data_IF_454025006062
#
_entry.id   IF_454025006062
#
_cell.length_a   1.000
_cell.length_b   1.000
_cell.length_c   1.000
_cell.angle_alpha   90.00
_cell.angle_beta   90.00
_cell.angle_gamma   90.00
#
_symmetry.space_group_name_H-M   'P 1'
#
loop_
_entity.id
_entity.type
_entity.pdbx_description
1 polymer ?
#
# COMPACT_ATOMS: atom_id res chain seq x y z
N UNK A 1 6.09 12.52 -32.78
CA UNK A 1 5.72 12.77 -31.32
C UNK A 1 5.42 12.32 -30.03
N UNK A 2 6.42 12.74 -29.39
CA UNK A 2 6.31 11.63 -27.98
C UNK A 2 5.08 11.53 -27.28
N UNK A 3 5.09 9.95 -26.93
CA UNK A 3 3.84 9.45 -26.12
C UNK A 3 3.52 10.04 -25.18
N UNK A 4 2.26 11.08 -25.03
CA UNK A 4 1.80 11.70 -23.82
C UNK A 4 1.77 10.97 -22.83
N UNK A 5 1.52 9.40 -22.35
CA UNK A 5 1.55 8.57 -21.52
C UNK A 5 2.57 8.77 -21.08
N UNK A 6 3.41 8.65 -21.80
CA UNK A 6 5.16 8.10 -21.93
C UNK A 6 6.01 9.45 -21.03
N UNK A 7 5.18 10.35 -21.41
CA UNK A 7 6.18 12.38 -21.04
C UNK A 7 5.32 12.30 -19.82
N UNK A 8 4.17 11.77 -19.66
CA UNK A 8 3.18 12.22 -18.10
C UNK A 8 4.20 11.10 -16.83
N UNK A 9 4.68 10.16 -17.32
CA UNK A 9 4.97 9.10 -15.99
C UNK A 9 6.53 9.05 -16.61
N UNK A 10 7.26 9.62 -17.37
CA UNK A 10 8.63 10.43 -17.11
C UNK A 10 8.31 11.45 -15.88
N UNK A 11 7.71 12.60 -16.45
CA UNK A 11 7.40 13.77 -15.22
C UNK A 11 7.36 13.67 -14.24
N UNK A 12 6.65 12.22 -13.92
CA UNK A 12 6.20 12.15 -12.58
C UNK A 12 7.51 10.76 -11.86
N UNK A 13 8.60 10.75 -12.69
CA UNK A 13 9.33 9.93 -12.01
C UNK A 13 9.42 8.46 -11.94
N UNK A 14 8.12 7.95 -13.39
CA UNK A 14 7.62 6.88 -12.96
C UNK A 14 8.00 5.38 -14.02
N UNK A 15 9.30 5.75 -14.88
CA UNK A 15 10.16 5.26 -15.13
C UNK A 15 11.11 4.77 -15.20
N UNK A 16 11.84 3.69 -14.72
CA UNK A 16 12.94 3.37 -14.21
C UNK A 16 13.49 2.43 -15.23
N UNK A 17 13.44 1.14 -15.96
CA UNK A 17 14.12 0.64 -16.61
C UNK A 17 12.89 0.35 -17.70
N UNK A 18 13.36 -0.07 -18.77
CA UNK A 18 12.83 -0.32 -20.21
C UNK A 18 13.67 -1.35 -20.87
N UNK A 19 12.91 -2.65 -21.31
CA UNK A 19 13.81 -3.41 -22.07
C UNK A 19 14.01 -2.55 -23.68
N UNK A 20 13.29 -1.86 -24.13
CA UNK A 20 13.07 -1.09 -25.09
C UNK A 20 12.73 -0.14 -25.60
N UNK A 21 12.89 0.97 -25.10
CA UNK A 21 12.54 2.32 -25.26
C UNK A 21 11.33 2.76 -26.34
N UNK A 22 11.96 2.78 -27.60
CA UNK A 22 11.93 3.00 -28.66
C UNK A 22 10.59 2.21 -29.44
N UNK A 23 10.83 1.03 -29.28
CA UNK A 23 9.73 0.03 -29.37
C UNK A 23 8.53 -0.21 -28.12
N UNK A 24 8.38 0.45 -27.36
CA UNK A 24 7.56 0.72 -26.37
C UNK A 24 6.59 2.08 -26.92
N UNK A 25 7.50 3.15 -27.28
CA UNK A 25 6.94 4.18 -27.16
C UNK A 25 6.09 4.04 -28.53
N UNK A 26 6.82 3.09 -29.85
CA UNK A 26 6.26 2.92 -31.25
C UNK A 26 4.65 2.20 -30.60
N UNK A 27 4.87 1.11 -29.95
CA UNK A 27 3.30 0.01 -29.55
C UNK A 27 2.78 1.01 -29.31
N UNK A 28 2.53 1.87 -27.95
CA UNK A 28 1.64 2.28 -27.54
C UNK A 28 1.07 3.60 -28.44
N UNK A 29 1.79 4.10 -29.08
CA UNK A 29 1.36 5.37 -30.04
C UNK A 29 0.59 4.33 -31.43
N UNK A 30 0.78 3.00 -32.09
CA UNK A 30 0.11 2.71 -32.63
C UNK A 30 -0.90 1.70 -32.10
N UNK A 31 -1.02 1.33 -31.44
CA UNK A 31 -2.51 0.55 -30.61
C UNK A 31 -2.71 0.46 -29.58
N UNK A 32 -4.30 -0.33 -29.37
CA UNK A 32 -4.47 -0.33 -27.68
C UNK A 32 -3.49 -1.38 -27.02
N UNK A 33 -2.82 -1.72 -26.37
CA UNK A 33 -1.87 -2.27 -26.06
C UNK A 33 -2.13 -2.71 -24.29
N UNK A 34 -1.98 -4.48 -24.65
CA UNK A 34 -2.23 -5.16 -23.40
C UNK A 34 -1.18 -5.54 -22.30
N UNK A 35 -1.26 -4.96 -21.27
CA UNK A 35 0.06 -4.97 -20.14
C UNK A 35 -0.89 -5.32 -19.05
N UNK A 36 0.17 -6.16 -18.10
CA UNK A 36 0.10 -6.60 -16.52
C UNK A 36 0.99 -6.31 -15.92
N UNK A 37 0.30 -6.02 -14.34
CA UNK A 37 1.32 -6.00 -13.25
C UNK A 37 0.46 -7.24 -12.46
N UNK A 38 1.19 -8.06 -11.57
CA UNK A 38 0.80 -9.17 -10.83
C UNK A 38 1.45 -9.00 -9.61
N UNK A 39 0.56 -9.31 -8.32
CA UNK A 39 0.76 -9.42 -6.61
C UNK A 39 1.25 -10.63 -6.00
N UNK A 40 1.66 -11.06 -5.59
CA UNK A 40 1.25 -12.84 -4.85
C UNK A 40 0.20 -12.21 -3.77
N UNK A 41 -0.61 -13.12 -3.40
CA UNK A 41 -1.39 -13.00 -1.96
C UNK A 41 -0.77 -13.74 -1.12
N UNK A 42 0.15 -12.74 -0.55
CA UNK A 42 0.63 -13.13 0.96
C UNK A 42 -0.31 -12.59 1.99
N UNK A 43 -1.20 -11.99 1.82
CA UNK A 43 -2.40 -11.64 2.59
C UNK A 43 -3.36 -11.41 2.49
N UNK A 44 -4.49 -11.65 3.02
CA UNK A 44 -5.48 -11.32 2.32
C UNK A 44 -5.64 -9.69 1.34
N UNK A 45 -5.03 -8.55 2.05
CA UNK A 45 -5.21 -7.35 1.58
C UNK A 45 -4.02 -6.67 1.02
N UNK A 46 -3.89 -6.15 0.30
CA UNK A 46 -2.96 -4.87 0.03
C UNK A 46 -2.80 -4.29 0.41
N UNK A 47 -1.29 -3.40 1.11
CA UNK A 47 -0.59 -2.50 1.64
C UNK A 47 -0.39 -1.04 0.91
N UNK A 48 -0.14 -0.30 1.15
CA UNK A 48 0.18 0.87 0.24
C UNK A 48 1.81 0.59 -0.62
N UNK A 49 2.72 0.05 -0.22
CA UNK A 49 3.55 -0.65 -1.03
C UNK A 49 3.35 -1.73 -2.21
N UNK A 50 2.00 -1.92 -2.20
CA UNK A 50 2.20 -2.46 -3.61
C UNK A 50 1.10 -1.40 -4.14
N UNK A 51 0.61 0.07 -4.19
CA UNK A 51 -0.36 0.65 -4.87
C UNK A 51 0.30 0.98 -6.27
N UNK A 52 1.89 1.80 -6.02
CA UNK A 52 2.66 1.95 -6.63
C UNK A 52 2.27 1.43 -8.72
N UNK A 53 2.93 0.35 -8.76
CA UNK A 53 2.82 -0.70 -9.55
C UNK A 53 1.42 -0.81 -9.88
N UNK A 54 0.30 -0.78 -9.64
CA UNK A 54 -1.44 -0.81 -9.73
C UNK A 54 -1.90 0.26 -9.99
N UNK A 55 -1.33 1.62 -9.56
CA UNK A 55 -1.85 2.91 -9.65
C UNK A 55 -1.02 3.41 -11.19
N UNK A 56 0.12 2.54 -11.32
CA UNK A 56 0.71 3.17 -12.96
C UNK A 56 0.03 2.10 -13.98
N UNK A 57 -0.44 0.73 -13.41
CA UNK A 57 -1.10 0.44 -14.68
C UNK A 57 -2.68 1.04 -14.95
N UNK A 58 -2.90 1.47 -13.70
CA UNK A 58 -4.54 2.09 -13.91
C UNK A 58 -4.29 3.36 -14.90
N UNK A 59 -2.41 4.08 -14.71
CA UNK A 59 -2.48 4.93 -15.80
C UNK A 59 -2.83 4.92 -17.26
N UNK A 60 -2.34 3.67 -17.54
CA UNK A 60 -2.12 3.09 -19.09
C UNK A 60 -3.90 2.61 -19.80
N UNK A 61 -4.66 2.26 -18.38
CA UNK A 61 -6.38 2.05 -18.54
C UNK A 61 -7.08 3.04 -19.28
N UNK A 62 -6.28 4.89 -18.09
CA UNK A 62 -6.90 6.28 -18.69
C UNK A 62 -6.64 6.34 -20.14
N UNK A 63 -5.50 6.00 -20.45
CA UNK A 63 -4.79 6.45 -22.07
C UNK A 63 -5.52 5.36 -22.73
N UNK A 64 -6.03 4.81 -22.63
CA UNK A 64 -7.26 3.78 -23.47
C UNK A 64 -6.54 2.90 -23.67
N UNK A 65 -5.32 1.95 -22.97
CA UNK A 65 -4.63 0.60 -23.39
C UNK A 65 -5.79 -0.50 -22.03
N UNK A 66 -5.23 -1.27 -22.59
CA UNK A 66 -6.10 -2.75 -21.78
C UNK A 66 -5.49 -3.55 -20.30
N UNK A 67 -5.22 -3.68 -19.72
CA UNK A 67 -4.80 -3.96 -17.90
C UNK A 67 -5.04 -4.93 -17.97
N UNK A 68 -4.34 -6.12 -17.57
CA UNK A 68 -4.20 -6.84 -17.11
C UNK A 68 -3.72 -7.22 -15.45
N UNK A 69 -4.74 -7.39 -14.46
CA UNK A 69 -4.17 -7.70 -13.19
C UNK A 69 -4.47 -9.28 -12.86
N UNK A 70 -2.69 -9.51 -12.55
CA UNK A 70 -2.57 -11.55 -12.30
C UNK A 70 -2.54 -11.64 -10.52
N UNK A 71 -3.01 -12.33 -9.96
CA UNK A 71 -3.30 -12.83 -8.42
C UNK A 71 -2.38 -14.15 -8.99
N UNK A 72 -1.72 -14.03 -8.03
CA UNK A 72 -0.66 -15.00 -7.80
C UNK A 72 -0.99 -16.06 -7.25
N UNK A 73 -2.13 -16.68 -7.09
CA UNK A 73 -2.25 -17.87 -6.63
C UNK A 73 -1.26 -19.39 -6.83
N UNK A 74 -1.18 -19.29 -7.70
CA UNK A 74 -0.21 -20.50 -7.89
C UNK A 74 1.49 -20.12 -7.51
N UNK A 75 2.17 -18.61 -7.77
CA UNK A 75 2.94 -18.08 -7.44
C UNK A 75 3.50 -18.00 -5.82
N UNK A 76 1.95 -16.96 -5.42
CA UNK A 76 2.17 -17.60 -4.19
C UNK A 76 2.33 -18.46 -3.36
N UNK A 77 2.36 -19.97 -3.41
CA UNK A 77 2.32 -20.87 -2.53
C UNK A 77 3.64 -20.93 -2.55
N UNK A 78 4.51 -20.46 -3.28
CA UNK A 78 6.14 -20.83 -3.73
C UNK A 78 6.94 -19.76 -3.16
N UNK A 79 6.62 -18.22 -2.84
CA UNK A 79 6.67 -17.13 -3.10
C UNK A 79 8.01 -16.91 -3.71
N UNK A 80 8.27 -15.05 -4.27
CA UNK A 80 8.97 -14.38 -4.66
C UNK A 80 10.31 -14.07 -4.05
N UNK A 81 11.37 -14.52 -3.94
CA UNK A 81 12.85 -13.80 -4.14
C UNK A 81 12.70 -12.40 -3.58
N UNK A 82 12.85 -11.94 -4.64
CA UNK A 82 13.01 -10.71 -5.27
C UNK A 82 12.62 -9.79 -4.02
N UNK A 83 13.92 -9.05 -3.62
CA UNK A 83 13.78 -7.94 -2.50
C UNK A 83 13.60 -8.46 -1.14
N UNK A 84 14.19 -9.56 -1.12
CA UNK A 84 14.06 -10.24 0.48
C UNK A 84 15.45 -10.76 0.68
N UNK A 85 15.65 -11.36 2.16
CA UNK A 85 17.30 -11.79 2.78
C UNK A 85 17.23 -12.58 3.17
N UNK A 86 15.45 -13.54 3.28
CA UNK A 86 14.51 -14.37 4.11
C UNK A 86 13.75 -15.32 3.19
N UNK A 87 14.05 -16.46 3.16
CA UNK A 87 12.79 -17.39 2.16
C UNK A 87 11.51 -16.91 2.90
N UNK A 88 10.36 -17.05 2.19
CA UNK A 88 9.05 -16.14 2.99
C UNK A 88 8.58 -17.67 3.22
N UNK A 89 7.56 -17.59 4.51
CA UNK A 89 7.00 -18.71 4.94
C UNK A 89 5.45 -18.97 4.25
N UNK A 90 5.66 -20.40 3.41
CA UNK A 90 4.79 -21.09 2.87
C UNK A 90 3.72 -20.97 3.39
N UNK A 91 2.41 -20.38 2.45
CA UNK A 91 0.74 -20.42 3.31
C UNK A 91 -0.05 -21.79 3.07
N UNK A 92 -0.69 -22.41 3.27
CA UNK A 92 -1.50 -23.54 2.47
C UNK A 92 -2.09 -22.68 1.34
N UNK A 93 -2.81 -24.24 1.14
CA UNK A 93 -4.00 -22.96 0.02
C UNK A 93 -5.04 -22.64 0.57
N UNK A 94 -5.84 -23.20 1.35
CA UNK A 94 -7.04 -22.69 1.81
C UNK A 94 -6.41 -20.72 2.06
N UNK A 95 -4.98 -20.82 2.71
CA UNK A 95 -5.14 -18.92 3.22
C UNK A 95 -5.05 -18.40 1.90
N UNK A 96 -4.30 -19.13 0.67
CA UNK A 96 -4.13 -18.34 -0.58
C UNK A 96 -5.20 -18.22 -1.22
N UNK A 97 -6.49 -19.05 -1.33
CA UNK A 97 -7.41 -18.45 -1.77
C UNK A 97 -8.20 -17.55 -0.92
N UNK A 98 -8.49 -17.57 0.51
CA UNK A 98 -9.26 -16.53 0.87
C UNK A 98 -8.71 -15.09 0.53
N UNK A 99 -7.07 -15.36 0.92
CA UNK A 99 -6.34 -13.61 0.39
C UNK A 99 -5.99 -13.76 -1.06
N UNK A 100 -6.71 -14.57 -2.31
CA UNK A 100 -6.73 -14.05 -3.36
C UNK A 100 -8.28 -13.38 -3.75
N UNK A 101 -9.21 -13.98 -3.13
CA UNK A 101 -10.69 -13.00 -2.76
C UNK A 101 -10.40 -11.89 -2.51
N UNK A 102 -10.10 -11.72 -1.34
CA UNK A 102 -9.95 -10.32 -0.92
C UNK A 102 -9.44 -9.23 -1.50
N UNK A 103 -7.75 -9.59 -2.33
CA UNK A 103 -7.05 -8.78 -3.01
C UNK A 103 -8.32 -8.51 -4.58
N UNK A 104 -9.18 -9.45 -4.97
CA UNK A 104 -9.76 -9.23 -6.34
C UNK A 104 -10.94 -8.64 -5.90
N UNK A 105 -11.23 -8.47 -4.45
CA UNK A 105 -12.28 -7.20 -4.11
C UNK A 105 -11.77 -6.15 -4.35
N UNK A 106 -10.60 -5.43 -3.89
CA UNK A 106 -9.55 -4.41 -4.01
C UNK A 106 -9.53 -4.14 -5.04
N UNK A 107 -9.08 -5.06 -5.92
CA UNK A 107 -8.70 -4.51 -7.76
C UNK A 107 -9.80 -3.85 -8.54
N UNK A 108 -11.33 -4.75 -7.53
CA UNK A 108 -12.51 -3.86 -8.31
C UNK A 108 -12.44 -2.81 -7.94
N UNK A 109 -11.73 -2.13 -6.68
CA UNK A 109 -12.03 -0.51 -6.60
C UNK A 109 -10.99 0.08 -7.86
N UNK A 110 -10.03 -0.26 -7.85
CA UNK A 110 -8.23 0.40 -8.44
C UNK A 110 -8.83 0.09 -9.96
N UNK A 111 -9.49 -0.50 -10.89
CA UNK A 111 -9.70 -0.68 -12.14
C UNK A 111 -11.08 -0.55 -12.48
N UNK A 112 -11.07 -0.64 -13.60
CA UNK A 112 -12.64 -0.36 -14.72
C UNK A 112 -12.82 -1.78 -15.31
N UNK A 113 -13.53 -2.45 -14.84
CA UNK A 113 -13.77 -3.77 -15.61
C UNK A 113 -14.99 -3.90 -16.76
N UNK A 114 -15.86 -3.27 -16.25
CA UNK A 114 -17.08 -3.18 -16.79
C UNK A 114 -17.06 -2.71 -18.42
N UNK A 115 -15.69 -1.99 -19.13
CA UNK A 115 -15.72 -1.40 -19.92
C UNK A 115 -15.73 -1.85 -21.74
N UNK A 116 -15.37 -1.05 -22.66
CA UNK A 116 -14.73 -1.73 -23.64
C UNK A 116 -13.28 -2.35 -23.25
N UNK A 117 -12.96 -1.47 -22.31
CA UNK A 117 -11.52 -0.83 -22.57
C UNK A 117 -10.94 -2.14 -20.67
N UNK A 118 -12.42 -2.49 -20.48
CA UNK A 118 -11.78 -2.60 -19.22
C UNK A 118 -10.52 -3.75 -18.69
N UNK A 119 -10.28 -3.59 -17.36
CA UNK A 119 -9.64 -4.71 -17.03
C UNK A 119 -9.63 -6.15 -16.93
N UNK A 120 -8.82 -6.91 -16.61
CA UNK A 120 -9.25 -8.86 -16.62
C UNK A 120 -8.21 -8.50 -15.71
N UNK A 121 -9.26 -9.50 -14.54
CA UNK A 121 -8.84 -10.14 -13.67
C UNK A 121 -8.05 -11.35 -13.66
N UNK A 122 -7.16 -11.94 -13.48
CA UNK A 122 -6.47 -13.45 -13.88
C UNK A 122 -5.74 -13.97 -12.68
N UNK A 123 -5.99 -15.31 -12.67
CA UNK A 123 -5.03 -15.66 -11.49
C UNK A 123 -4.32 -17.20 -11.97
N UNK A 124 -3.01 -16.85 -11.52
CA UNK A 124 -1.79 -17.61 -12.29
C UNK A 124 -2.06 -19.23 -12.13
N UNK A 125 -2.76 -19.95 -10.86
CA UNK A 125 -3.08 -21.09 -10.47
C UNK A 125 -3.79 -21.48 -11.98
N UNK A 126 -4.66 -20.85 -12.43
CA UNK A 126 -5.41 -21.12 -13.31
C UNK A 126 -4.83 -22.14 -14.71
N UNK A 127 -3.58 -21.71 -15.38
CA UNK A 127 -2.45 -22.15 -15.58
C UNK A 127 -1.58 -23.14 -15.64
N UNK A 128 -0.77 -22.53 -14.28
CA UNK A 128 0.48 -23.08 -13.56
C UNK A 128 0.00 -24.52 -12.76
N UNK A 129 -1.24 -24.04 -12.24
CA UNK A 129 -1.89 -25.54 -11.55
C UNK A 129 -1.80 -27.12 -12.80
N UNK A 130 -1.94 -26.77 -13.71
CA UNK A 130 -2.29 -28.08 -14.95
C UNK A 130 -0.92 -28.45 -15.58
N UNK A 131 0.26 -27.66 -15.34
CA UNK A 131 1.13 -28.25 -15.71
C UNK A 131 2.33 -29.39 -14.89
N UNK A 132 2.60 -30.18 -15.05
CA UNK A 132 3.00 -31.39 -14.27
C UNK A 132 3.93 -31.04 -14.40
N UNK A 133 4.90 -31.66 -13.53
CA UNK A 133 6.04 -31.43 -12.98
C UNK A 133 7.23 -31.77 -14.21
N UNK A 134 6.93 -33.07 -14.86
CA UNK A 134 7.84 -33.58 -16.38
C UNK A 134 7.73 -32.51 -17.55
N UNK A 135 6.74 -31.62 -17.76
CA UNK A 135 6.21 -30.75 -18.51
C UNK A 135 7.49 -29.35 -18.14
N UNK A 136 6.79 -29.00 -16.92
CA UNK A 136 7.64 -27.91 -16.52
C UNK A 136 8.83 -28.50 -16.53
N UNK A 137 9.84 -29.23 -16.33
CA UNK A 137 11.36 -29.65 -16.43
C UNK A 137 11.68 -29.89 -18.16
N UNK A 138 10.85 -30.75 -19.00
CA UNK A 138 10.97 -30.64 -20.35
C UNK A 138 11.05 -29.64 -21.03
N UNK A 139 9.72 -28.66 -20.95
CA UNK A 139 9.06 -27.94 -21.71
C UNK A 139 9.63 -26.38 -21.51
N UNK A 140 9.77 -26.02 -20.12
CA UNK A 140 10.06 -24.66 -19.70
C UNK A 140 11.82 -24.69 -19.16
N UNK A 141 11.85 -25.73 -18.50
CA UNK A 141 13.30 -26.10 -17.70
C UNK A 141 14.63 -25.53 -18.63
N UNK A 142 14.38 -26.56 -19.61
CA UNK A 142 15.34 -26.92 -20.46
C UNK A 142 15.46 -25.66 -21.32
N UNK A 143 15.15 -24.29 -21.13
CA UNK A 143 15.07 -23.05 -22.02
C UNK A 143 15.60 -21.99 -21.13
N UNK A 144 15.91 -22.53 -19.48
CA UNK A 144 16.68 -21.59 -18.89
C UNK A 144 17.99 -22.00 -18.23
N UNK A 145 18.64 -21.41 -18.37
CA UNK A 145 19.70 -21.98 -18.32
C UNK A 145 20.49 -21.87 -16.40
N UNK A 146 21.19 -22.63 -15.75
CA UNK A 146 21.44 -22.46 -14.54
C UNK A 146 22.11 -21.26 -14.17
N UNK A 147 23.43 -21.34 -15.05
CA UNK A 147 24.32 -20.10 -14.82
C UNK A 147 23.58 -18.78 -14.58
N UNK A 148 22.40 -18.41 -15.81
CA UNK A 148 21.77 -17.30 -16.34
C UNK A 148 21.25 -16.88 -14.92
N UNK A 149 20.32 -18.14 -14.19
CA UNK A 149 19.54 -17.97 -13.04
C UNK A 149 20.56 -17.26 -12.05
N UNK A 150 22.33 -18.05 -11.65
CA UNK A 150 22.53 -17.46 -10.56
C UNK A 150 23.02 -16.46 -10.90
N UNK A 151 23.08 -15.51 -12.01
CA UNK A 151 23.29 -14.32 -12.43
C UNK A 151 22.67 -13.21 -12.08
N UNK A 152 21.15 -13.79 -11.86
CA UNK A 152 20.37 -12.84 -10.69
C UNK A 152 20.56 -12.01 -9.84
N UNK A 153 20.68 -10.91 -9.74
CA UNK A 153 20.34 -9.95 -8.17
C UNK A 153 19.96 -10.42 -7.36
N UNK A 154 18.94 -11.07 -7.31
CA UNK A 154 17.52 -11.69 -6.36
C UNK A 154 18.15 -12.55 -5.98
N UNK A 155 18.95 -13.90 -6.82
CA UNK A 155 19.42 -14.96 -6.43
C UNK A 155 20.55 -14.97 -6.02
N UNK A 156 21.78 -14.05 -6.08
CA UNK A 156 22.94 -13.75 -5.78
C UNK A 156 22.57 -13.21 -4.41
N UNK A 157 21.97 -12.41 -4.47
CA UNK A 157 21.34 -12.09 -2.88
C UNK A 157 21.15 -13.22 -1.53
N UNK A 158 20.56 -14.05 -2.36
CA UNK A 158 20.24 -15.00 -1.28
C UNK A 158 21.13 -16.10 -1.73
N UNK A 159 21.85 -16.50 -2.27
CA UNK A 159 23.26 -17.82 -2.41
C UNK A 159 23.83 -17.66 -0.97
N UNK A 160 24.41 -16.33 -0.07
CA UNK A 160 25.01 -16.50 0.90
C UNK A 160 24.70 -16.88 2.08
N UNK A 161 22.88 -16.76 1.78
CA UNK A 161 21.95 -16.83 3.05
C UNK A 161 21.50 -18.63 3.13
N UNK A 162 21.75 -18.83 1.79
CA UNK A 162 20.60 -20.18 1.06
C UNK A 162 19.69 -19.82 0.34
N UNK A 163 18.91 -20.18 -0.65
CA UNK A 163 18.31 -20.60 -1.37
C UNK A 163 17.83 -21.83 -1.56
N UNK A 164 16.07 -21.94 -1.30
CA UNK A 164 15.54 -23.54 -1.48
C UNK A 164 15.76 -23.77 -2.93
N UNK A 165 15.40 -24.79 -3.63
CA UNK A 165 15.14 -25.26 -4.39
C UNK A 165 14.13 -24.06 -5.28
N UNK A 166 12.76 -24.56 -4.65
CA UNK A 166 11.28 -24.06 -4.84
C UNK A 166 11.35 -23.18 -5.02
N UNK A 167 12.13 -21.93 -4.12
CA UNK A 167 11.96 -20.61 -4.45
C UNK A 167 13.14 -20.05 -5.47
N UNK A 168 14.10 -20.43 -5.71
CA UNK A 168 15.09 -20.61 -7.06
C UNK A 168 14.24 -20.81 -7.99
N UNK A 169 13.52 -21.88 -8.77
CA UNK A 169 12.36 -21.88 -9.40
C UNK A 169 11.02 -20.42 -9.40
N UNK A 170 11.21 -19.95 -8.89
CA UNK A 170 10.34 -18.54 -8.76
C UNK A 170 10.34 -18.01 -9.89
N UNK A 171 11.46 -17.65 -10.21
CA UNK A 171 11.65 -16.60 -11.26
C UNK A 171 10.81 -17.13 -13.26
N UNK A 172 11.20 -18.21 -12.98
CA UNK A 172 10.54 -19.34 -14.16
C UNK A 172 9.24 -19.58 -13.98
N UNK A 173 8.62 -19.44 -12.82
CA UNK A 173 7.00 -19.21 -12.70
C UNK A 173 6.89 -18.27 -13.43
N UNK A 174 7.07 -17.09 -13.18
CA UNK A 174 6.39 -15.56 -13.80
C UNK A 174 6.94 -15.43 -14.90
N UNK A 175 8.09 -15.99 -15.61
CA UNK A 175 8.47 -15.95 -17.21
C UNK A 175 7.52 -17.15 -17.95
N UNK A 176 6.67 -18.24 -17.26
CA UNK A 176 5.86 -18.94 -17.44
C UNK A 176 4.77 -17.83 -18.00
N UNK A 177 4.16 -17.27 -16.86
CA UNK A 177 3.24 -16.51 -16.63
C UNK A 177 2.90 -15.55 -17.89
N UNK A 178 4.21 -14.29 -17.69
CA UNK A 178 4.01 -13.64 -19.17
C UNK A 178 4.13 -14.07 -20.55
N UNK A 179 4.77 -15.32 -20.72
CA UNK A 179 4.72 -16.19 -22.01
C UNK A 179 2.58 -16.98 -22.52
N UNK A 180 2.05 -17.12 -21.17
CA UNK A 180 1.33 -17.42 -21.17
C UNK A 180 -0.17 -16.11 -22.06
N UNK A 181 0.23 -15.29 -20.53
CA UNK A 181 -0.58 -14.06 -21.22
C UNK A 181 -0.18 -13.07 -22.64
N UNK A 182 1.12 -13.35 -22.70
CA UNK A 182 1.37 -12.83 -24.21
C UNK A 182 0.61 -13.54 -25.44
N UNK A 183 0.78 -14.97 -25.16
CA UNK A 183 -0.28 -16.10 -26.14
C UNK A 183 -1.69 -15.89 -26.17
N UNK A 184 -1.87 -15.56 -25.09
CA UNK A 184 -3.84 -16.04 -24.87
C UNK A 184 -4.57 -14.32 -25.07
N UNK A 185 -3.66 -13.71 -23.88
CA UNK A 185 -4.29 -12.31 -23.59
C UNK A 185 -3.66 -11.32 -24.72
N UNK A 186 -2.58 -11.76 -25.66
CA UNK A 186 -1.69 -10.60 -26.57
C UNK A 186 -1.12 -9.49 -25.65
N UNK A 187 -0.91 -10.09 -24.27
CA UNK A 187 -0.05 -9.10 -23.56
C UNK A 187 1.17 -8.73 -23.65
N UNK A 188 2.05 -7.80 -24.28
CA UNK A 188 2.80 -7.09 -24.71
C UNK A 188 3.69 -6.76 -23.39
N UNK A 189 3.34 -6.11 -22.81
CA UNK A 189 3.75 -5.49 -21.49
C UNK A 189 3.93 -5.92 -20.44
N UNK A 190 4.85 -5.77 -19.52
CA UNK A 190 5.01 -6.34 -18.21
C UNK A 190 5.16 -5.28 -17.34
N UNK A 191 4.50 -4.64 -16.17
CA UNK A 191 5.03 -3.84 -15.52
C UNK A 191 5.59 -4.62 -14.09
N UNK A 192 6.24 -3.93 -13.28
CA UNK A 192 6.66 -4.17 -12.32
C UNK A 192 7.69 -3.07 -10.73
N UNK A 193 8.19 -2.77 -10.37
CA UNK A 193 9.27 -3.01 -9.25
C UNK A 193 10.23 -2.63 -10.20
N UNK A 194 11.28 -1.98 -9.67
CA UNK A 194 12.40 -2.47 -10.21
C UNK A 194 13.13 -3.31 -9.55
N UNK A 195 12.68 -3.84 -8.67
CA UNK A 195 13.48 -5.90 -8.49
C UNK A 195 12.66 -6.63 -8.81
N UNK A 196 11.96 -6.28 -9.63
CA UNK A 196 11.19 -7.46 -10.69
C UNK A 196 11.82 -7.57 -12.25
N UNK A 197 12.80 -6.55 -12.28
CA UNK A 197 13.27 -6.58 -13.59
C UNK A 197 14.24 -7.75 -13.99
N UNK A 198 14.83 -8.18 -12.97
CA UNK A 198 15.17 -10.03 -13.36
C UNK A 198 14.00 -11.18 -13.73
N UNK A 199 12.99 -10.97 -13.25
CA UNK A 199 11.82 -11.65 -13.63
C UNK A 199 11.48 -11.77 -14.76
N UNK A 200 11.19 -10.15 -14.85
CA UNK A 200 10.73 -9.58 -16.26
C UNK A 200 11.50 -9.99 -17.45
N UNK A 201 12.74 -9.56 -17.20
CA UNK A 201 13.64 -10.12 -18.35
C UNK A 201 13.61 -11.30 -18.50
N UNK A 202 13.76 -12.64 -17.58
CA UNK A 202 13.31 -13.96 -18.15
C UNK A 202 12.28 -14.41 -18.74
N UNK A 203 11.16 -13.66 -18.24
CA UNK A 203 9.78 -13.82 -19.43
C UNK A 203 10.32 -13.57 -20.89
N UNK A 204 10.73 -12.59 -20.71
CA UNK A 204 10.99 -12.19 -22.49
C UNK A 204 11.68 -12.76 -23.33
N UNK A 205 12.73 -13.25 -22.25
CA UNK A 205 14.07 -14.61 -22.82
C UNK A 205 13.76 -15.98 -22.73
N UNK A 206 12.72 -16.20 -22.27
CA UNK A 206 12.20 -17.43 -22.09
C UNK A 206 10.86 -17.42 -23.34
N UNK A 207 10.24 -16.99 -23.61
CA UNK A 207 9.08 -16.35 -24.70
C UNK A 207 10.36 -16.60 -25.70
N UNK A 208 11.09 -16.01 -26.76
CA UNK A 208 12.72 -15.86 -27.48
C UNK A 208 13.03 -16.94 -27.58
N UNK A 209 13.07 -18.09 -26.64
CA UNK A 209 13.67 -18.96 -26.64
C UNK A 209 12.48 -20.25 -27.72
N UNK A 210 11.69 -20.17 -26.59
CA UNK A 210 10.50 -21.02 -27.26
C UNK A 210 10.16 -20.66 -28.59
N UNK A 211 9.46 -19.18 -28.41
CA UNK A 211 8.68 -19.16 -29.71
C UNK A 211 9.56 -18.41 -30.94
N UNK A 212 10.54 -18.09 -30.81
CA UNK A 212 11.32 -17.63 -31.61
C UNK A 212 11.24 -16.03 -31.31
N UNK A 213 11.01 -14.64 -32.36
CA UNK A 213 10.89 -13.99 -32.28
C UNK A 213 9.46 -13.11 -31.65
N UNK A 214 9.25 -13.18 -30.64
CA UNK A 214 7.39 -12.06 -29.93
C UNK A 214 8.05 -10.72 -29.51
N UNK A 215 6.52 -10.35 -30.07
CA UNK A 215 6.74 -8.72 -29.10
C UNK A 215 6.07 -8.79 -27.86
N UNK A 216 7.42 -8.35 -26.63
CA UNK A 216 7.02 -8.72 -25.55
C UNK A 216 7.98 -7.60 -24.90
N UNK A 217 7.97 -6.68 -23.95
CA UNK A 217 8.75 -5.36 -23.58
C UNK A 217 8.39 -5.66 -21.75
N UNK A 218 9.58 -5.07 -21.37
CA UNK A 218 9.27 -5.11 -19.76
C UNK A 218 9.32 -3.63 -19.29
N UNK A 219 8.25 -3.13 -18.31
CA UNK A 219 8.39 -1.85 -18.22
C UNK A 219 9.06 -1.81 -16.17
N UNK A 220 9.98 -0.73 -15.88
CA UNK A 220 9.54 -1.33 -14.57
C UNK A 220 9.68 0.17 -13.69
N UNK A 221 9.31 0.35 -12.81
CA UNK A 221 9.26 1.77 -11.85
C UNK A 221 9.57 1.71 -10.56
N UNK A 222 10.58 2.64 -10.18
CA UNK A 222 11.20 2.80 -9.15
C UNK A 222 10.58 2.24 -7.80
N UNK A 223 11.08 1.93 -6.83
CA UNK A 223 10.68 1.32 -5.51
C UNK A 223 10.56 2.01 -4.66
N UNK A 224 9.48 2.73 -3.89
CA UNK A 224 9.24 4.05 -3.16
C UNK A 224 9.50 3.57 -1.75
N UNK A 225 10.80 4.95 -1.57
CA UNK A 225 11.69 5.07 -0.38
C UNK A 225 11.50 6.61 0.10
N UNK A 226 11.51 6.38 1.59
CA UNK A 226 11.26 8.11 2.07
C UNK A 226 12.54 8.60 1.92
N UNK A 227 12.40 9.94 1.99
CA UNK A 227 13.59 10.68 2.14
C UNK A 227 14.68 10.32 3.51
N UNK A 228 14.12 9.91 4.65
CA UNK A 228 15.09 9.38 5.49
C UNK A 228 15.52 7.85 5.60
N UNK A 229 15.21 7.37 4.15
CA UNK A 229 15.78 6.19 4.12
C UNK A 229 14.73 4.86 4.42
N UNK A 230 13.79 5.31 5.36
CA UNK A 230 12.82 3.81 5.68
C UNK A 230 12.21 3.59 4.93
N UNK A 231 11.85 2.73 4.94
CA UNK A 231 11.10 1.25 4.23
C UNK A 231 9.22 2.81 3.92
N UNK A 232 8.70 2.52 2.79
CA UNK A 232 7.41 3.14 3.03
C UNK A 232 6.61 2.24 2.87
N UNK A 233 5.28 2.81 3.74
CA UNK A 233 4.43 1.76 3.83
C UNK A 233 4.03 0.98 5.15
N UNK A 234 5.10 0.90 6.17
CA UNK A 234 4.39 0.52 7.38
C UNK A 234 5.35 1.82 8.17
N UNK A 235 4.33 2.11 9.46
CA UNK A 235 4.46 2.71 10.28
C UNK A 235 4.67 1.18 11.72
N UNK A 236 4.74 2.17 12.89
CA UNK A 236 5.19 1.61 14.37
C UNK A 236 4.22 0.68 14.60
N UNK A 237 3.05 0.90 14.01
CA UNK A 237 1.77 -0.37 13.94
C UNK A 237 1.64 -1.45 12.67
N UNK A 238 2.54 -1.25 12.24
CA UNK A 238 2.85 -2.67 11.04
C UNK A 238 2.47 -1.62 9.09
N UNK A 239 2.06 -2.62 8.34
CA UNK A 239 1.33 -2.12 7.19
C UNK A 239 0.42 -1.31 7.44
N UNK A 240 0.32 -0.08 6.28
CA UNK A 240 -0.85 0.56 6.09
C UNK A 240 -1.75 -0.25 5.03
N UNK A 241 -2.54 -0.77 5.88
CA UNK A 241 -3.53 -1.92 4.72
C UNK A 241 -4.38 -0.93 3.59
N UNK A 242 -4.83 -1.52 2.70
CA UNK A 242 -6.20 -0.80 2.07
C UNK A 242 -7.60 -1.46 2.31
N UNK A 243 -6.84 -2.51 3.21
CA UNK A 243 -9.40 -2.91 3.65
C UNK A 243 -9.13 -2.33 4.87
N UNK A 244 -10.38 -1.33 4.71
CA UNK A 244 -10.67 -0.68 5.63
C UNK A 244 -10.49 -1.17 7.50
N UNK A 245 -10.81 -2.91 7.75
CA UNK A 245 -11.28 -3.09 8.64
C UNK A 245 -10.13 -3.51 9.48
N UNK A 246 -8.29 -3.48 8.23
CA UNK A 246 -7.52 -3.37 8.56
C UNK A 246 -6.76 -2.45 9.25
N UNK A 247 -6.91 -1.06 8.50
CA UNK A 247 -6.52 0.14 8.30
C UNK A 247 -7.63 0.91 8.03
N UNK A 248 -8.18 1.70 9.07
CA UNK A 248 -9.66 2.52 9.08
C UNK A 248 -9.10 4.08 8.13
N UNK A 249 -9.82 4.30 7.24
CA UNK A 249 -10.04 5.15 6.36
C UNK A 249 -9.49 6.25 6.94
N UNK A 250 -9.77 6.50 8.71
CA UNK A 250 -9.28 7.42 9.42
C UNK A 250 -7.47 7.43 9.42
N UNK A 251 -7.11 6.19 10.19
CA UNK A 251 -5.89 6.05 9.71
C UNK A 251 -5.25 6.27 8.57
N UNK A 252 -6.11 5.37 7.51
CA UNK A 252 -5.01 5.82 6.22
C UNK A 252 -4.81 7.19 6.22
N UNK A 253 -5.81 8.29 5.83
CA UNK A 253 -5.73 9.79 5.91
C UNK A 253 -4.63 10.23 6.44
N UNK A 254 -4.36 9.41 7.84
CA UNK A 254 -3.34 10.31 8.56
C UNK A 254 -1.76 9.94 8.26
N UNK A 255 -2.21 8.76 7.89
CA UNK A 255 -0.73 8.28 7.51
C UNK A 255 -0.45 9.36 6.43
N UNK A 256 -0.88 9.38 5.27
CA UNK A 256 -0.65 10.55 4.35
C UNK A 256 -0.48 12.08 4.61
N UNK A 257 -1.74 12.70 5.36
CA UNK A 257 -0.99 14.13 5.94
C UNK A 257 -0.35 14.42 6.80
N UNK A 258 0.41 12.91 7.48
CA UNK A 258 1.75 13.24 8.06
C UNK A 258 2.95 13.07 7.12
N UNK A 259 2.87 12.84 5.83
CA UNK A 259 4.28 12.76 4.84
C UNK A 259 4.82 14.30 5.22
N UNK A 260 6.42 13.80 4.91
CA UNK A 260 6.87 15.11 5.40
C UNK A 260 7.24 15.78 3.93
N UNK A 261 7.65 16.92 4.38
CA UNK A 261 7.94 17.97 3.06
C UNK A 261 8.64 17.87 2.24
N UNK A 262 10.06 17.16 2.83
CA UNK A 262 10.74 16.46 1.68
C UNK A 262 10.18 15.17 0.87
N UNK A 263 9.22 14.29 0.96
CA UNK A 263 8.39 13.45 0.23
C UNK A 263 6.91 13.58 -0.25
N UNK A 264 6.67 14.82 0.06
CA UNK A 264 5.04 14.99 -0.19
C UNK A 264 4.99 14.95 -1.73
N UNK A 265 5.65 16.04 -2.19
CA UNK A 265 5.42 15.91 -3.97
C UNK A 265 5.75 14.90 -4.73
N UNK A 266 7.29 13.93 -4.11
CA UNK A 266 7.09 12.85 -5.13
C UNK A 266 5.80 12.40 -4.75
N UNK A 267 5.48 11.62 -3.55
CA UNK A 267 4.35 11.21 -3.22
C UNK A 267 2.76 12.00 -3.72
N UNK A 268 2.89 13.19 -4.42
CA UNK A 268 1.86 13.54 -5.03
C UNK A 268 2.10 13.11 -6.59
N UNK A 269 3.09 12.98 -7.22
CA UNK A 269 3.61 12.61 -8.62
C UNK A 269 3.01 11.10 -8.82
N UNK A 270 3.74 10.34 -7.70
CA UNK A 270 3.78 8.88 -7.53
C UNK A 270 2.03 8.41 -7.29
N UNK A 271 1.37 8.71 -6.52
CA UNK A 271 0.52 8.33 -5.75
C UNK A 271 -1.45 9.31 -5.96
N UNK A 272 -1.25 10.40 -6.73
CA UNK A 272 -2.25 10.62 -7.37
C UNK A 272 -2.63 10.99 -8.88
N UNK A 273 -3.76 11.12 -9.33
CA UNK A 273 -3.91 11.58 -10.69
C UNK A 273 -3.93 13.02 -11.26
N UNK A 274 -3.39 14.06 -9.50
CA UNK A 274 -3.85 15.13 -9.83
C UNK A 274 -3.02 15.74 -11.26
N UNK A 275 -3.55 16.81 -12.19
CA UNK A 275 -2.27 17.47 -12.89
C UNK A 275 -0.93 17.76 -12.89
N UNK A 276 -0.08 18.26 -13.44
CA UNK A 276 0.86 19.01 -13.82
C UNK A 276 0.40 20.17 -13.18
N UNK A 277 -0.34 20.80 -13.53
CA UNK A 277 -0.46 22.40 -13.11
C UNK A 277 -0.51 22.20 -11.40
N UNK A 278 -1.94 21.65 -11.45
CA UNK A 278 -1.95 21.09 -9.77
C UNK A 278 -0.59 20.84 -8.69
N UNK A 279 0.34 19.86 -9.23
CA UNK A 279 1.22 19.78 -8.22
C UNK A 279 2.25 20.91 -8.21
N UNK A 280 2.36 21.51 -9.51
CA UNK A 280 3.11 22.78 -9.24
C UNK A 280 3.01 23.85 -8.89
N UNK A 281 1.98 23.89 -8.62
CA UNK A 281 0.90 25.11 -7.65
C UNK A 281 1.21 24.63 -5.98
N UNK A 282 1.17 23.39 -5.49
CA UNK A 282 0.92 22.97 -4.63
C UNK A 282 2.59 23.03 -4.02
N UNK A 283 3.24 22.66 -5.28
CA UNK A 283 4.99 22.48 -4.52
C UNK A 283 5.26 24.05 -4.53
N UNK A 284 4.99 25.28 -5.02
CA UNK A 284 4.74 26.59 -4.95
C UNK A 284 4.66 26.87 -3.62
N UNK A 285 3.35 26.25 -3.17
CA UNK A 285 2.46 26.76 -1.77
C UNK A 285 3.38 25.96 -0.71
N UNK A 286 4.28 25.00 -0.83
CA UNK A 286 5.09 24.28 0.12
C UNK A 286 6.21 25.02 0.37
N UNK A 287 6.97 25.73 -1.04
CA UNK A 287 7.70 26.76 -1.02
C UNK A 287 7.73 28.10 0.13
N UNK A 288 6.35 28.51 -0.29
CA UNK A 288 6.02 29.67 0.25
C UNK A 288 5.88 30.13 1.77
N UNK A 289 4.78 28.77 1.77
CA UNK A 289 3.56 28.58 2.82
C UNK A 289 3.66 27.44 3.21
N UNK A 290 4.86 26.65 3.92
CA UNK A 290 4.85 24.93 4.19
C UNK A 290 3.96 25.03 5.20
N UNK A 291 3.59 25.89 6.28
CA UNK A 291 2.85 25.85 7.74
C UNK A 291 1.41 25.28 7.47
N UNK A 292 0.66 25.98 5.96
CA UNK A 292 -0.53 25.32 5.59
C UNK A 292 -0.74 24.26 5.48
N UNK A 293 0.44 23.36 4.99
CA UNK A 293 0.25 22.01 4.55
C UNK A 293 -0.93 21.46 3.64
N UNK A 294 -0.91 22.45 2.74
CA UNK A 294 -1.79 22.35 1.17
C UNK A 294 -1.76 21.14 0.19
N UNK A 295 -0.09 20.86 0.74
CA UNK A 295 0.51 19.02 -0.19
C UNK A 295 0.25 18.52 0.56
N UNK A 296 0.44 17.75 1.38
CA UNK A 296 -0.31 17.22 2.46
C UNK A 296 -1.87 16.73 2.27
N UNK A 297 -1.92 17.59 2.54
CA UNK A 297 -4.14 17.70 2.50
C UNK A 297 -4.44 17.36 1.15
N UNK A 298 -4.11 17.90 -0.02
CA UNK A 298 -4.22 17.21 -1.15
C UNK A 298 -3.68 15.57 -1.70
N UNK A 299 -2.78 15.38 -1.06
CA UNK A 299 -2.19 14.22 -0.84
C UNK A 299 -3.09 13.40 -0.42
N UNK A 300 -3.52 13.37 1.06
CA UNK A 300 -4.48 12.89 1.62
C UNK A 300 -5.80 12.74 1.41
N UNK A 301 -6.41 13.68 1.08
CA UNK A 301 -7.54 13.90 -0.04
C UNK A 301 -7.46 12.85 -0.92
N UNK A 302 -7.04 12.71 -2.21
CA UNK A 302 -6.89 12.45 -3.31
C UNK A 302 -6.71 11.01 -3.08
N UNK A 303 -5.82 10.57 -2.73
CA UNK A 303 -5.53 9.18 -2.68
C UNK A 303 -6.44 8.22 -1.42
N UNK A 304 -7.00 9.08 -0.45
CA UNK A 304 -8.11 8.69 0.45
C UNK A 304 -9.56 8.32 0.16
N UNK A 305 -10.03 9.23 -1.08
CA UNK A 305 -11.18 9.28 -2.17
C UNK A 305 -10.89 8.14 -3.22
N UNK A 306 -9.97 8.28 -3.66
CA UNK A 306 -9.40 7.14 -4.70
C UNK A 306 -9.71 5.49 -4.25
N UNK A 307 -8.60 5.18 -2.81
CA UNK A 307 -9.02 4.37 -2.24
C UNK A 307 -10.71 3.88 -1.92
N UNK A 308 -10.93 4.72 -0.37
CA UNK A 308 -12.09 4.57 0.36
C UNK A 308 -13.48 5.26 -0.06
N UNK A 309 -13.18 5.98 -1.37
CA UNK A 309 -14.40 6.73 -1.45
C UNK A 309 -14.63 7.89 -1.06
N UNK A 310 -15.68 9.22 -1.45
CA UNK A 310 -15.92 10.11 -1.02
C UNK A 310 -16.37 10.25 0.23
N UNK A 311 -17.25 9.16 0.89
CA UNK A 311 -17.99 9.06 2.16
C UNK A 311 -16.99 9.03 3.10
N UNK A 312 -15.95 7.95 3.17
CA UNK A 312 -14.82 7.98 3.96
C UNK A 312 -14.16 8.77 4.08
N UNK A 313 -13.60 9.79 2.97
CA UNK A 313 -12.99 10.65 3.07
C UNK A 313 -13.20 11.72 3.78
N UNK A 314 -14.71 12.20 3.88
CA UNK A 314 -15.66 13.27 5.07
C UNK A 314 -15.36 12.72 6.22
N UNK A 315 -15.77 11.45 6.26
CA UNK A 315 -15.42 11.40 7.98
C UNK A 315 -14.16 11.46 7.91
N UNK A 316 -12.46 10.78 7.42
CA UNK A 316 -12.15 10.79 8.25
C UNK A 316 -11.37 12.18 8.35
N UNK A 317 -11.76 13.25 7.82
CA UNK A 317 -11.47 14.59 7.12
C UNK A 317 -12.14 15.27 9.01
N UNK A 318 -13.94 14.94 8.94
CA UNK A 318 -14.40 15.43 9.93
C UNK A 318 -14.09 14.99 11.59
N UNK A 319 -13.24 13.77 11.46
CA UNK A 319 -12.74 12.87 12.36
C UNK A 319 -11.68 13.82 13.27
N UNK A 320 -10.65 13.84 11.62
CA UNK A 320 -9.32 14.75 12.03
C UNK A 320 -9.63 16.28 12.45
N UNK A 321 -10.33 16.78 11.99
CA UNK A 321 -11.21 18.22 12.58
C UNK A 321 -11.56 18.22 14.09
N UNK A 322 -12.37 17.52 14.36
CA UNK A 322 -13.13 17.41 15.65
C UNK A 322 -11.84 16.82 16.61
N UNK A 323 -10.69 16.12 16.34
CA UNK A 323 -9.45 15.79 17.12
C UNK A 323 -8.77 16.83 17.38
N UNK A 324 -8.29 17.58 16.69
CA UNK A 324 -8.02 18.67 16.27
C UNK A 324 -8.33 19.85 17.12
N UNK A 325 -9.60 20.10 16.93
CA UNK A 325 -9.91 21.30 17.49
C UNK A 325 -10.67 21.15 19.20
N UNK A 326 -10.62 19.92 19.21
CA UNK A 326 -11.12 19.08 20.95
C UNK A 326 -12.44 19.19 20.89
N UNK A 327 -13.41 18.70 19.50
CA UNK A 327 -14.62 18.51 19.91
C UNK A 327 -14.73 16.97 19.98
N UNK A 328 -14.50 16.48 20.94
CA UNK A 328 -14.69 15.27 21.16
C UNK A 328 -15.51 14.89 21.18
N UNK A 329 -16.86 15.31 21.97
CA UNK A 329 -17.96 14.96 21.76
C UNK A 329 -18.79 14.76 20.47
N UNK A 330 -18.47 15.14 19.68
CA UNK A 330 -19.63 14.90 18.31
C UNK A 330 -18.66 13.52 17.77
N UNK A 331 -17.94 12.75 18.20
CA UNK A 331 -17.42 11.28 18.02
C UNK A 331 -18.04 10.38 18.23
N UNK A 332 -18.32 9.41 17.97
CA UNK A 332 -18.50 8.16 18.13
C UNK A 332 -16.97 7.40 18.90
N UNK A 333 -17.78 6.09 19.93
CA UNK A 333 -16.12 5.50 20.91
C UNK A 333 -15.94 4.76 19.55
N UNK A 334 -16.19 4.42 18.60
CA UNK A 334 -15.53 3.91 17.72
C UNK A 334 -14.44 4.80 16.82
N UNK A 335 -15.08 5.74 16.81
CA UNK A 335 -14.18 7.31 15.95
C UNK A 335 -12.87 7.62 16.74
N UNK A 336 -13.29 7.69 18.00
CA UNK A 336 -12.32 8.29 19.36
C UNK A 336 -11.40 6.99 19.49
N UNK A 337 -11.39 5.65 19.79
CA UNK A 337 -10.45 4.97 19.50
C UNK A 337 -9.33 4.83 18.42
N UNK A 338 -9.76 4.85 16.91
CA UNK A 338 -9.58 5.26 16.10
C UNK A 338 -8.46 6.16 16.02
N UNK A 339 -9.05 7.46 16.37
CA UNK A 339 -8.08 8.43 16.64
C UNK A 339 -7.41 8.71 17.79
N UNK A 340 -7.26 7.88 18.96
CA UNK A 340 -6.23 7.56 19.74
C UNK A 340 -5.75 6.48 20.04
N UNK A 341 -5.61 5.71 18.68
CA UNK A 341 -5.17 4.20 18.88
C UNK A 341 -3.86 4.62 19.53
N UNK A 342 -2.83 5.21 19.18
CA UNK A 342 -1.15 5.19 19.53
C UNK A 342 -1.67 6.42 21.14
N UNK A 343 -2.72 6.37 21.64
CA UNK A 343 -2.97 6.84 23.31
C UNK A 343 -2.89 5.73 24.29
N UNK A 344 -2.03 5.97 25.08
CA UNK A 344 -2.30 5.20 26.45
C UNK A 344 -4.12 4.89 26.98
N UNK A 345 -4.49 3.79 26.76
CA UNK A 345 -5.64 3.41 26.66
C UNK A 345 -5.79 2.52 28.19
N UNK A 346 -6.80 2.79 29.06
CA UNK A 346 -7.67 2.38 30.36
C UNK A 346 -8.50 1.44 30.09
N UNK A 347 -9.02 0.61 30.16
CA UNK A 347 -10.53 0.45 31.08
C UNK A 347 -10.47 0.32 32.49
N UNK A 348 -11.70 1.27 32.89
CA UNK A 348 -12.12 1.53 33.96
C UNK A 348 -13.34 0.68 34.53
N UNK A 349 -13.30 -0.10 35.56
CA UNK A 349 -13.92 -0.95 36.29
C UNK A 349 -15.45 0.29 36.28
N UNK A 350 -16.99 -0.32 36.34
CA UNK A 350 -17.95 0.60 36.24
C UNK A 350 -18.17 0.62 37.82
N UNK A 351 -17.13 0.17 38.33
CA UNK A 351 -17.89 0.43 40.04
C UNK A 351 -16.48 1.49 39.94
N UNK A 352 -15.88 2.42 39.54
CA UNK A 352 -14.68 3.02 39.59
C UNK A 352 -15.17 4.62 38.94
N UNK A 353 -16.63 5.05 39.64
CA UNK A 353 -16.90 6.72 38.88
C UNK A 353 -16.55 7.67 39.38
N UNK A 354 -15.69 7.73 40.82
CA UNK A 354 -15.17 8.81 41.28
C UNK A 354 -13.53 9.33 40.21
N UNK A 355 -13.51 10.31 39.86
CA UNK A 355 -12.69 11.21 39.11
C UNK A 355 -11.10 11.15 39.86
N UNK A 356 -11.32 11.04 40.77
CA UNK A 356 -9.68 11.40 42.04
C UNK A 356 -9.85 9.72 41.64
N UNK A 357 -10.15 8.43 41.75
CA UNK A 357 -9.80 7.23 41.83
C UNK A 357 -9.49 6.57 40.29
N UNK A 358 -10.63 7.23 39.35
CA UNK A 358 -10.24 6.91 37.91
C UNK A 358 -8.38 7.60 37.93
N UNK A 359 -8.27 8.59 37.70
CA UNK A 359 -6.81 9.65 37.50
C UNK A 359 -5.79 8.52 38.52
N UNK A 360 -5.79 7.52 39.46
CA UNK A 360 -4.96 7.11 40.42
C UNK A 360 -4.87 5.62 39.21
N UNK A 361 -5.92 5.36 39.10
CA UNK A 361 -5.82 3.99 38.29
C UNK A 361 -5.75 4.20 37.14
N UNK A 362 -5.78 4.77 36.24
CA UNK A 362 -4.75 5.15 35.03
C UNK A 362 -3.44 5.32 34.88
N UNK A 363 -3.05 5.05 36.59
CA UNK A 363 -1.44 6.01 36.24
C UNK A 363 -1.07 7.42 35.82
N UNK A 364 -2.11 8.19 35.52
CA UNK A 364 -2.04 9.56 35.56
C UNK A 364 -1.68 10.52 36.87
N UNK A 365 -2.08 10.23 38.11
CA UNK A 365 -1.34 10.29 39.06
C UNK A 365 -0.72 9.33 39.89
N UNK A 366 -0.09 9.36 40.79
CA UNK A 366 0.42 8.66 41.57
C UNK A 366 0.16 7.75 43.30
N UNK A 367 -1.06 8.99 43.24
CA UNK A 367 -1.56 8.77 44.94
C UNK A 367 -2.63 9.71 44.79
N UNK A 368 -4.04 9.37 45.54
CA UNK A 368 -4.67 10.04 45.56
C UNK A 368 -4.91 11.55 46.03
N UNK A 369 -3.60 12.05 46.77
CA UNK A 369 -3.25 13.27 46.74
C UNK A 369 -3.06 14.00 45.67
N UNK A 370 -1.85 13.15 45.19
CA UNK A 370 -1.80 13.82 43.93
C UNK A 370 -2.63 14.34 43.01
N UNK A 371 -3.36 13.30 42.81
CA UNK A 371 -5.00 13.39 41.82
C UNK A 371 -5.79 14.73 42.43
N UNK A 372 -6.04 14.66 43.75
CA UNK A 372 -6.31 15.93 44.17
C UNK A 372 -5.35 17.57 44.14
N UNK A 373 -4.16 17.22 43.62
CA UNK A 373 -3.84 18.31 44.05
C UNK A 373 -3.76 18.63 42.38
N UNK A 374 -3.71 17.95 41.21
CA UNK A 374 -3.64 18.09 39.65
C UNK A 374 -5.25 18.65 39.39
N UNK A 375 -6.12 17.79 40.43
CA UNK A 375 -7.63 18.41 39.67
C UNK A 375 -7.76 20.07 40.10
N UNK A 376 -7.42 20.60 41.76
CA UNK A 376 -7.46 21.64 42.35
C UNK A 376 -7.20 22.66 41.58
N UNK A 377 -5.38 22.11 41.04
CA UNK A 377 -4.75 23.23 40.05
C UNK A 377 -4.76 23.09 38.80
N UNK A 378 -6.26 22.68 38.49
CA UNK A 378 -6.63 22.27 36.88
C UNK A 378 -6.02 21.93 36.07
N UNK A 379 -5.03 21.38 36.57
CA UNK A 379 -4.27 20.02 35.45
C UNK A 379 -5.21 18.75 34.55
N UNK A 380 -6.00 18.74 34.74
CA UNK A 380 -6.99 17.63 34.51
C UNK A 380 -8.16 18.07 33.65
N UNK A 381 -8.15 17.62 32.07
CA UNK A 381 -8.93 18.14 31.34
C UNK A 381 -9.93 16.72 31.02
N UNK A 382 -11.15 16.88 30.48
CA UNK A 382 -12.15 15.51 30.78
C UNK A 382 -12.87 16.16 28.94
N UNK A 383 -12.76 15.26 28.18
CA UNK A 383 -13.16 15.65 26.76
C UNK A 383 -13.13 16.75 26.65
N UNK A 384 -11.63 17.33 26.65
CA UNK A 384 -11.13 18.87 26.19
C UNK A 384 -11.56 19.77 27.52
N UNK A 385 -12.46 19.67 28.12
CA UNK A 385 -13.37 20.70 29.04
C UNK A 385 -12.10 20.24 30.69
N UNK A 386 -11.68 21.45 31.13
CA UNK A 386 -10.84 22.23 32.49
C UNK A 386 -11.94 21.18 33.54
N UNK A 387 -11.57 20.23 34.64
CA UNK A 387 -12.70 19.58 35.69
C UNK A 387 -11.40 19.84 37.01
N UNK A 388 -12.47 20.72 37.61
CA UNK A 388 -11.56 21.11 39.25
C UNK A 388 -13.06 20.79 40.19
N UNK A 389 -13.52 19.88 40.02
CA UNK A 389 -14.61 19.51 41.04
C UNK A 389 -13.90 18.27 41.60
N UNK A 390 -13.66 18.21 42.27
CA UNK A 390 -13.08 16.71 43.35
C UNK A 390 -14.31 15.45 43.65
N UNK A 391 -15.53 15.97 42.67
CA UNK A 391 -16.77 15.21 43.47
C UNK A 391 -17.07 14.79 42.08
N UNK A 392 -16.62 15.39 41.01
CA UNK A 392 -16.84 14.60 39.51
C UNK A 392 -16.99 13.20 39.75
N UNK A 393 -17.94 13.16 39.07
CA UNK A 393 -18.30 11.38 38.55
C UNK A 393 -18.54 10.83 37.05
N UNK A 394 -17.40 10.33 36.75
CA UNK A 394 -17.78 9.71 35.33
C UNK A 394 -19.18 8.48 35.39
N UNK A 395 -19.11 8.72 33.84
CA UNK A 395 -20.68 8.03 33.52
C UNK A 395 -20.73 7.20 32.63
N UNK A 396 -20.88 5.66 33.01
CA UNK A 396 -20.58 4.84 32.23
C UNK A 396 -21.10 5.09 30.69
N UNK A 397 -21.29 6.15 30.15
CA UNK A 397 -22.33 5.89 29.37
C UNK A 397 -21.31 6.58 27.94
N UNK A 398 -19.82 6.97 27.90
CA UNK A 398 -19.29 7.64 27.30
C UNK A 398 -18.01 7.19 27.65
N UNK A 399 -16.88 6.98 26.16
CA UNK A 399 -15.55 7.40 26.52
C UNK A 399 -14.86 8.76 27.11
N UNK A 400 -14.08 8.72 28.25
CA UNK A 400 -13.86 9.59 28.80
C UNK A 400 -12.47 9.62 28.36
N UNK A 401 -12.14 11.01 27.81
CA UNK A 401 -10.09 11.26 27.68
C UNK A 401 -9.53 12.72 28.83
N UNK A 402 -9.28 11.89 29.43
CA UNK A 402 -8.54 12.69 30.46
C UNK A 402 -7.27 12.81 29.51
N UNK A 403 -6.61 14.04 29.84
CA UNK A 403 -5.07 15.01 30.04
C UNK A 403 -4.66 15.42 30.90
N UNK A 404 -3.23 15.81 30.83
CA UNK A 404 -2.32 16.59 31.36
C UNK A 404 -1.73 17.88 31.07
N UNK A 405 -1.17 18.96 30.67
CA UNK A 405 -0.86 19.63 29.75
C UNK A 405 0.65 19.17 29.89
N UNK A 406 1.48 18.47 30.41
CA UNK A 406 2.93 18.60 30.50
C UNK A 406 2.96 16.97 29.90
N UNK A 407 1.94 15.76 30.33
CA UNK A 407 2.85 14.32 29.92
C UNK A 407 1.64 13.46 29.81
N UNK A 408 0.83 13.25 28.85
CA UNK A 408 -0.19 12.14 28.67
C UNK A 408 -1.05 12.47 28.09
N UNK A 409 -1.69 11.71 27.38
CA UNK A 409 -3.12 11.40 27.01
C UNK A 409 -3.63 10.09 27.68
N UNK A 410 -4.53 9.77 28.14
CA UNK A 410 -5.14 8.80 28.54
C UNK A 410 -6.64 8.34 28.12
N UNK A 411 -7.10 7.43 27.43
CA UNK A 411 -8.48 7.23 27.06
C UNK A 411 -9.30 6.69 27.95
N UNK A 412 -10.70 6.59 28.33
CA UNK A 412 -10.79 5.39 29.51
C UNK A 412 -11.95 5.45 28.55
#
# INVERSE_FOLDING_TARGET
MTNALLEDLKWRGLVYQQTDEEGIEELLDKEQVTLYCGADPTADSLHIGHLLPFLTLRRFQEHGHRPVVLIGGGTGMIGDPSGKSEERKLLNEEQIEQNVQGIAEQMHRLFEFDTEKGAQLVNNKDWLGQISLIDFLRDYGKHVGVNYMLAKDSIQTRLENGISFTEFTYTILQAIDFGHLNRELNCKIQIGGSDQWGNITTGIELMRRMYGQTEAYGFTIPLVVKADGKKFGKTEGGAVWLDPEKTSPYEFYQFWINVSDDDVIKFLKYFTFLSHDEIDRLEQSLQEAPHLREAQKALAEDVTRFIHGQDALDDAIRISDALFKGDLKSLSADELKAGFKDVPQVELSLETTNLVDAIVETGISSSKRQAREDINNGAIYINGERQQDLKYELSAVSYTHLTLPTSGLVLI
#
